data_IF_787105986724
#
_entry.id   IF_787105986724
#
_cell.length_a   1.000
_cell.length_b   1.000
_cell.length_c   1.000
_cell.angle_alpha   90.00
_cell.angle_beta   90.00
_cell.angle_gamma   90.00
#
_symmetry.space_group_name_H-M   'P 1'
#
loop_
_entity.id
_entity.type
_entity.pdbx_description
1 polymer ?
#
# COMPACT_ATOMS: atom_id res chain seq x y z
N UNK A 1 35.57 -53.63 36.19
CA UNK A 1 35.24 -53.49 34.74
C UNK A 1 34.57 -52.11 34.67
N UNK A 2 35.20 -51.32 34.13
CA UNK A 2 34.39 -49.73 33.66
C UNK A 2 35.14 -49.03 32.40
N UNK A 3 34.41 -49.54 31.16
CA UNK A 3 35.49 -49.40 29.89
C UNK A 3 33.49 -47.77 29.42
N UNK A 4 33.45 -47.06 30.15
CA UNK A 4 32.31 -46.10 29.89
C UNK A 4 32.98 -44.82 30.09
N UNK A 5 33.58 -44.27 29.04
CA UNK A 5 33.72 -43.00 29.43
C UNK A 5 34.42 -41.85 27.85
N UNK A 6 35.12 -43.32 26.54
CA UNK A 6 35.71 -42.24 25.92
C UNK A 6 34.57 -42.37 24.49
N UNK A 7 33.36 -42.45 24.60
CA UNK A 7 32.34 -42.71 23.64
C UNK A 7 31.38 -40.83 23.60
N UNK A 8 31.21 -40.15 25.06
CA UNK A 8 30.43 -39.34 25.08
C UNK A 8 30.86 -38.15 24.71
N UNK A 9 32.27 -37.78 25.16
CA UNK A 9 33.38 -36.20 24.27
C UNK A 9 33.41 -36.54 22.58
N UNK A 10 33.00 -37.56 22.08
CA UNK A 10 32.96 -37.69 21.26
C UNK A 10 31.45 -36.87 20.35
N UNK A 11 30.26 -37.29 21.04
CA UNK A 11 29.30 -37.27 20.43
C UNK A 11 28.60 -35.90 21.30
N UNK A 12 28.90 -35.08 22.18
CA UNK A 12 28.60 -34.07 22.85
C UNK A 12 29.51 -32.61 21.86
N UNK A 13 30.64 -32.84 21.41
CA UNK A 13 31.55 -32.06 20.47
C UNK A 13 30.62 -31.22 19.01
N UNK A 14 30.28 -33.26 18.26
CA UNK A 14 29.58 -32.86 17.23
C UNK A 14 28.35 -32.29 17.39
N UNK A 15 27.55 -32.52 18.50
CA UNK A 15 25.86 -32.08 18.84
C UNK A 15 26.33 -30.48 19.05
N UNK A 16 27.20 -30.27 19.52
CA UNK A 16 27.67 -28.37 19.60
C UNK A 16 28.08 -27.95 18.28
N UNK A 17 28.47 -28.48 17.29
CA UNK A 17 28.81 -28.29 16.13
C UNK A 17 27.91 -28.49 15.17
N UNK A 18 26.93 -28.98 15.31
CA UNK A 18 26.00 -29.25 14.39
C UNK A 18 24.65 -28.22 15.01
N UNK A 19 24.57 -28.30 16.59
CA UNK A 19 24.13 -26.99 16.72
C UNK A 19 23.97 -25.47 16.17
N UNK A 20 25.72 -24.99 16.34
CA UNK A 20 25.83 -23.73 15.60
C UNK A 20 25.88 -23.90 13.98
N UNK A 21 25.66 -24.60 13.13
CA UNK A 21 25.78 -25.03 11.88
C UNK A 21 24.25 -24.52 11.58
N UNK A 22 23.14 -25.51 12.28
CA UNK A 22 21.90 -25.04 12.54
C UNK A 22 21.47 -23.50 12.64
N UNK A 23 21.97 -23.25 13.19
CA UNK A 23 21.82 -21.96 14.37
C UNK A 23 22.77 -20.60 13.58
N UNK A 24 23.71 -20.93 12.93
CA UNK A 24 24.18 -20.07 11.75
C UNK A 24 23.39 -19.75 10.25
N UNK A 25 22.54 -21.16 10.01
CA UNK A 25 21.67 -21.38 8.76
C UNK A 25 20.33 -20.87 9.12
N UNK A 26 20.08 -20.75 10.42
CA UNK A 26 18.98 -20.30 10.46
C UNK A 26 18.35 -18.68 10.86
N UNK A 27 19.88 -18.52 11.38
CA UNK A 27 20.02 -16.62 11.19
C UNK A 27 20.31 -16.06 10.01
N UNK A 28 20.85 -16.98 8.76
CA UNK A 28 20.73 -16.33 7.55
C UNK A 28 19.59 -16.39 6.81
N UNK A 29 18.62 -17.19 7.44
CA UNK A 29 17.44 -17.32 7.02
C UNK A 29 16.77 -16.10 6.76
N UNK A 30 16.92 -16.09 8.59
CA UNK A 30 15.88 -14.97 8.91
C UNK A 30 16.23 -13.46 8.84
N UNK A 31 18.10 -13.37 8.44
CA UNK A 31 18.47 -12.13 7.92
C UNK A 31 17.77 -11.92 6.45
N UNK A 32 17.79 -12.99 5.95
CA UNK A 32 17.11 -12.83 4.27
C UNK A 32 16.15 -12.80 4.17
N UNK A 33 15.03 -12.88 4.70
CA UNK A 33 13.60 -12.67 5.37
C UNK A 33 12.83 -11.58 5.25
N UNK A 34 13.91 -10.99 6.79
CA UNK A 34 13.51 -9.58 7.36
C UNK A 34 13.87 -8.97 5.97
N UNK A 35 15.13 -9.08 5.41
CA UNK A 35 15.66 -7.81 4.03
C UNK A 35 14.75 -7.82 3.65
N UNK A 36 14.11 -9.23 3.06
CA UNK A 36 12.99 -9.09 1.42
C UNK A 36 11.57 -8.72 1.77
N UNK A 37 11.49 -8.59 3.19
CA UNK A 37 9.97 -8.38 3.64
C UNK A 37 10.13 -6.78 3.81
N UNK A 38 11.31 -6.21 4.12
CA UNK A 38 11.15 -4.57 4.63
C UNK A 38 10.96 -4.15 2.93
N UNK A 39 11.84 -5.04 2.07
CA UNK A 39 12.12 -4.27 0.10
C UNK A 39 10.63 -4.04 -0.18
N UNK A 40 9.84 -5.97 0.02
CA UNK A 40 8.75 -6.01 -0.73
C UNK A 40 7.54 -4.98 -0.34
N UNK A 41 7.46 -4.45 0.95
CA UNK A 41 6.51 -3.58 1.79
C UNK A 41 6.75 -2.01 1.14
N UNK A 42 7.90 -1.80 0.86
CA UNK A 42 8.17 -0.72 0.05
C UNK A 42 7.59 -0.31 -1.40
N UNK A 43 8.33 -1.68 -2.34
CA UNK A 43 7.76 -1.84 -3.36
C UNK A 43 6.46 -1.73 -3.68
N UNK A 44 5.92 -2.43 -2.69
CA UNK A 44 4.36 -2.60 -2.70
C UNK A 44 3.66 -1.01 -2.84
N UNK A 45 4.48 -0.51 -1.65
CA UNK A 45 3.58 0.84 -1.44
C UNK A 45 3.96 1.60 -2.59
N UNK A 46 4.89 2.19 -3.05
CA UNK A 46 5.44 2.57 -4.25
C UNK A 46 4.37 2.55 -5.29
N UNK A 47 4.55 1.10 -5.49
CA UNK A 47 3.96 0.69 -6.61
C UNK A 47 2.05 1.02 -6.43
N UNK A 48 1.68 0.68 -5.70
CA UNK A 48 0.60 0.72 -5.30
C UNK A 48 0.10 2.87 -5.35
N UNK A 49 1.17 3.70 -4.65
CA UNK A 49 0.80 5.04 -4.71
C UNK A 49 1.13 5.26 -6.48
N UNK A 50 2.09 4.91 -7.64
CA UNK A 50 1.81 5.37 -8.45
C UNK A 50 0.75 4.79 -9.41
N UNK A 51 0.12 3.82 -8.89
CA UNK A 51 -1.59 2.83 -9.49
C UNK A 51 -2.33 4.29 -8.95
N UNK A 52 -2.76 4.45 -7.60
CA UNK A 52 -3.29 5.46 -7.61
C UNK A 52 -3.18 6.69 -8.12
N UNK A 53 -1.90 7.54 -8.41
CA UNK A 53 -2.22 8.51 -9.10
C UNK A 53 -2.31 8.28 -10.38
N UNK A 54 -2.21 7.29 -11.28
CA UNK A 54 -2.14 7.15 -12.36
C UNK A 54 -4.15 7.27 -12.51
N UNK A 55 -4.77 5.99 -11.63
CA UNK A 55 -5.95 6.36 -11.57
C UNK A 55 -6.70 7.84 -11.16
N UNK A 56 -5.98 8.55 -10.32
CA UNK A 56 -6.66 9.68 -10.28
C UNK A 56 -6.27 10.61 -11.25
N UNK A 57 -5.56 10.58 -12.07
CA UNK A 57 -5.27 11.39 -13.08
C UNK A 57 -6.46 11.50 -14.47
N UNK A 58 -6.55 9.77 -14.65
CA UNK A 58 -7.69 9.63 -15.49
C UNK A 58 -8.86 9.89 -15.27
N UNK A 59 -9.10 9.64 -14.46
CA UNK A 59 -10.58 9.86 -12.80
C UNK A 59 -10.67 11.97 -13.21
N UNK A 60 -9.41 12.43 -13.20
CA UNK A 60 -9.71 13.72 -13.42
C UNK A 60 -9.97 14.42 -14.99
N UNK A 61 -9.00 13.66 -16.05
CA UNK A 61 -9.40 14.15 -17.26
C UNK A 61 -11.14 13.53 -17.69
N UNK A 62 -11.12 12.17 -16.92
CA UNK A 62 -12.89 11.98 -17.01
C UNK A 62 -13.74 12.83 -16.74
N UNK A 63 -13.32 13.86 -15.56
CA UNK A 63 -13.97 14.33 -14.90
C UNK A 63 -14.45 15.55 -15.58
N UNK A 64 -13.47 16.39 -15.93
CA UNK A 64 -13.32 17.76 -16.68
C UNK A 64 -14.50 18.25 -17.37
N UNK A 65 -15.58 17.41 -18.25
CA UNK A 65 -17.23 17.87 -18.71
C UNK A 65 -17.92 18.03 -17.46
N UNK A 66 -17.77 16.86 -16.34
CA UNK A 66 -18.74 16.65 -15.77
C UNK A 66 -18.67 18.02 -14.89
N UNK A 67 -18.02 18.27 -14.32
CA UNK A 67 -17.49 19.31 -13.66
C UNK A 67 -17.88 20.54 -14.08
N UNK A 68 -17.53 20.99 -15.64
CA UNK A 68 -18.04 21.84 -16.06
C UNK A 68 -19.44 22.51 -16.13
N UNK A 69 -20.16 20.84 -16.60
CA UNK A 69 -21.48 21.10 -16.91
C UNK A 69 -22.39 20.79 -15.78
N UNK A 70 -21.56 20.94 -14.17
CA UNK A 70 -22.28 20.30 -12.79
C UNK A 70 -22.95 19.01 -13.29
N UNK A 71 -22.66 18.13 -13.87
CA UNK A 71 -23.58 17.25 -14.14
C UNK A 71 -22.95 15.75 -12.73
N UNK A 72 -23.47 16.11 -11.61
CA UNK A 72 -23.05 15.10 -10.48
C UNK A 72 -23.65 13.63 -10.45
N UNK A 73 -24.56 13.53 -11.36
CA UNK A 73 -24.81 12.10 -11.74
C UNK A 73 -23.83 11.51 -12.56
N UNK A 74 -22.98 12.17 -13.67
CA UNK A 74 -22.15 11.58 -14.39
C UNK A 74 -20.89 11.11 -13.52
N UNK A 75 -20.78 11.92 -12.59
CA UNK A 75 -19.25 12.17 -11.73
C UNK A 75 -19.57 10.87 -10.36
N UNK A 76 -20.48 10.72 -10.40
CA UNK A 76 -20.80 9.69 -9.77
C UNK A 76 -21.08 7.96 -10.28
N UNK A 77 -21.28 8.06 -11.79
CA UNK A 77 -21.35 7.10 -12.30
C UNK A 77 -19.56 6.71 -12.29
N UNK A 78 -18.76 7.50 -13.11
CA UNK A 78 -17.33 7.70 -13.10
C UNK A 78 -16.62 7.37 -11.95
N UNK A 79 -17.32 7.76 -10.58
CA UNK A 79 -16.36 6.84 -9.43
C UNK A 79 -17.07 5.76 -8.84
N UNK A 80 -18.61 5.23 -9.61
CA UNK A 80 -18.68 3.91 -9.24
C UNK A 80 -18.21 2.97 -10.29
N UNK A 81 -17.61 3.64 -11.58
CA UNK A 81 -16.63 2.42 -12.77
C UNK A 81 -15.27 2.68 -12.00
N UNK A 82 -14.91 3.48 -11.17
CA UNK A 82 -13.35 3.64 -10.48
C UNK A 82 -13.59 2.34 -9.61
N UNK A 83 -14.41 2.61 -8.75
CA UNK A 83 -14.81 1.48 -7.24
C UNK A 83 -14.82 0.14 -8.00
N UNK A 84 -14.95 0.37 -9.09
CA UNK A 84 -14.94 -1.53 -9.05
C UNK A 84 -14.05 -2.30 -9.07
N UNK A 85 -12.65 -1.40 -9.04
CA UNK A 85 -10.82 -1.73 -8.42
C UNK A 85 -11.09 -2.10 -7.09
N UNK A 86 -11.19 -2.89 -6.55
CA UNK A 86 -11.01 -3.90 -5.19
C UNK A 86 -9.89 -2.94 -4.25
N UNK A 87 -8.61 -2.89 -4.96
CA UNK A 87 -7.33 -2.01 -4.48
C UNK A 87 -7.96 -1.04 -4.11
N UNK A 88 -8.60 0.20 -4.66
CA UNK A 88 -9.38 1.48 -4.26
C UNK A 88 -10.09 1.25 -2.88
N UNK A 89 -9.60 2.20 -1.58
CA UNK A 89 -10.29 2.20 -0.83
C UNK A 89 -11.69 3.15 -1.00
N UNK A 90 -11.24 4.16 -1.25
CA UNK A 90 -12.18 5.33 -1.78
C UNK A 90 -11.87 6.19 -2.96
N UNK A 91 -12.70 7.18 -3.42
CA UNK A 91 -12.69 8.16 -4.74
C UNK A 91 -13.40 9.37 -4.11
N UNK A 92 -13.10 10.80 -4.17
CA UNK A 92 -13.62 11.99 -3.81
C UNK A 92 -13.43 12.54 -4.85
N UNK A 93 -14.39 13.40 -5.74
CA UNK A 93 -14.47 14.63 -6.97
C UNK A 93 -15.05 16.09 -6.01
N UNK A 94 -13.95 17.33 -6.01
CA UNK A 94 -14.20 18.38 -5.16
C UNK A 94 -14.45 19.53 -6.82
N UNK A 95 -14.97 20.32 -6.60
CA UNK A 95 -14.98 21.25 -6.85
C UNK A 95 -13.79 22.81 -6.60
N UNK A 96 -13.74 23.35 -7.12
CA UNK A 96 -12.48 24.36 -6.74
C UNK A 96 -12.77 25.32 -5.36
N UNK A 97 -13.77 24.83 -4.78
CA UNK A 97 -13.79 25.22 -3.51
C UNK A 97 -14.30 24.20 -2.12
N UNK A 98 -13.69 23.05 -2.94
CA UNK A 98 -13.40 21.70 -1.90
C UNK A 98 -14.69 20.88 -1.47
N UNK A 99 -15.55 21.79 -1.90
CA UNK A 99 -16.95 20.83 -2.13
C UNK A 99 -17.08 19.64 -2.47
N UNK A 100 -17.48 18.73 -1.76
CA UNK A 100 -17.75 17.00 -2.88
C UNK A 100 -18.58 17.18 -3.58
N UNK A 101 -18.27 16.70 -4.58
CA UNK A 101 -19.52 16.57 -5.84
C UNK A 101 -19.80 15.36 -6.18
N UNK A 102 -19.28 14.75 -5.93
CA UNK A 102 -18.74 13.16 -5.39
C UNK A 102 -17.94 12.59 -4.78
N UNK A 103 -18.36 11.34 -3.99
CA UNK A 103 -17.49 10.45 -3.36
C UNK A 103 -18.15 8.94 -3.49
N UNK A 104 -17.46 8.23 -3.08
CA UNK A 104 -17.70 6.59 -3.06
C UNK A 104 -18.57 6.21 -1.79
N UNK A 105 -18.67 7.00 -0.80
CA UNK A 105 -20.01 6.90 -0.07
C UNK A 105 -20.93 8.04 -0.22
N UNK A 106 -21.82 8.02 -0.66
CA UNK A 106 -23.02 9.20 -1.27
C UNK A 106 -23.71 9.95 -0.35
N UNK A 107 -23.48 9.24 0.95
CA UNK A 107 -23.91 10.03 2.24
C UNK A 107 -23.22 11.03 2.32
N UNK A 108 -21.90 12.02 1.89
CA UNK A 108 -20.85 12.89 2.21
C UNK A 108 -21.21 13.84 0.85
N UNK A 109 -22.00 13.03 -0.14
CA UNK A 109 -21.64 14.54 -0.79
C UNK A 109 -22.51 15.58 -0.28
N UNK A 110 -21.96 16.29 -0.97
CA UNK A 110 -22.48 18.14 -0.83
C UNK A 110 -21.62 18.66 0.44
N UNK A 111 -21.11 17.82 1.40
CA UNK A 111 -20.08 18.54 2.31
C UNK A 111 -18.37 18.72 1.94
N UNK A 112 -18.07 19.69 2.75
CA UNK A 112 -16.77 20.44 2.28
C UNK A 112 -15.91 19.30 2.89
N UNK A 113 -14.79 18.66 1.92
CA UNK A 113 -13.78 17.56 2.09
C UNK A 113 -12.78 17.95 3.66
N UNK A 114 -13.22 16.84 4.20
CA UNK A 114 -12.86 17.36 5.89
C UNK A 114 -11.19 16.14 5.15
N UNK A 115 -10.34 16.61 5.06
CA UNK A 115 -8.80 16.26 4.42
C UNK A 115 -8.36 15.06 5.85
N UNK A 116 -8.35 13.75 6.12
CA UNK A 116 -7.89 12.90 6.82
C UNK A 116 -6.03 13.30 7.39
N UNK A 117 -6.25 13.67 8.52
CA UNK A 117 -4.85 14.71 9.36
C UNK A 117 -3.44 13.11 8.83
N UNK A 118 -3.21 12.04 7.96
CA UNK A 118 -2.56 11.81 7.68
C UNK A 118 -2.21 12.21 5.94
N UNK A 119 -2.84 12.99 5.87
CA UNK A 119 -3.26 13.18 3.92
C UNK A 119 -2.69 14.76 3.84
N UNK A 120 -1.57 15.50 3.60
CA UNK A 120 -1.02 16.29 3.39
C UNK A 120 -1.98 16.78 1.79
N UNK A 121 -2.40 18.05 1.72
CA UNK A 121 -2.77 18.50 0.35
C UNK A 121 -1.47 18.12 -0.60
N UNK A 122 -1.69 17.54 -2.10
CA UNK A 122 -0.86 17.43 -2.95
C UNK A 122 -0.22 19.04 -3.48
N UNK A 123 0.66 19.55 -2.45
CA UNK A 123 0.63 21.05 -2.92
C UNK A 123 1.99 21.25 -4.49
N UNK A 124 2.06 20.66 -4.62
CA UNK A 124 3.30 20.76 -5.52
C UNK A 124 3.25 19.89 -6.98
N UNK A 125 2.43 19.15 -7.60
CA UNK A 125 2.49 19.01 -8.73
C UNK A 125 0.95 18.69 -9.34
N UNK A 126 0.30 19.48 -10.33
CA UNK A 126 -0.72 19.91 -11.26
C UNK A 126 -0.06 18.34 -11.51
N UNK A 127 -0.73 17.36 -11.52
CA UNK A 127 -0.48 16.17 -12.44
C UNK A 127 -1.76 16.13 -13.87
N UNK A 128 -1.91 17.25 -14.23
CA UNK A 128 -2.42 17.12 -15.65
C UNK A 128 -2.00 19.03 -15.65
N UNK A 129 -1.03 18.87 -16.78
CA UNK A 129 -0.74 19.93 -17.53
C UNK A 129 -2.06 20.07 -18.31
N UNK A 130 -2.37 21.18 -18.69
CA UNK A 130 -3.45 21.39 -20.14
C UNK A 130 -2.61 21.72 -21.79
#
# INVERSE_FOLDING_TARGET
>A
MSQTGWRDVGSSLKAKISLLMTAVLMLAILLVAFFLLRQQEQSLTVEMTKRGLAIAQNLAAGAKTSLLQRDDLSLSVLIKDAMKDSDLAYVIITDEKGRIRAHSDVGLTGELLERPAPLAPARDRLAVTT
#
